data_IF_177066471656
#
_entry.id   IF_177066471656
#
_cell.length_a   1.000
_cell.length_b   1.000
_cell.length_c   1.000
_cell.angle_alpha   90.00
_cell.angle_beta   90.00
_cell.angle_gamma   90.00
#
_symmetry.space_group_name_H-M   'P 1'
#
loop_
_entity.id
_entity.type
_entity.pdbx_description
1 polymer ?
#
# COMPACT_ATOMS: atom_id res chain seq x y z
N UNK A 1 -15.83 -9.73 -25.54
CA UNK A 1 -15.78 -11.03 -26.70
C UNK A 1 -13.99 -11.60 -25.90
N UNK A 2 -13.51 -10.72 -25.70
CA UNK A 2 -11.96 -10.76 -24.82
C UNK A 2 -12.09 -11.58 -23.96
N UNK A 3 -12.88 -11.24 -22.45
CA UNK A 3 -12.73 -12.20 -21.36
C UNK A 3 -13.59 -13.10 -21.54
N UNK A 4 -14.58 -13.30 -22.40
CA UNK A 4 -15.59 -14.40 -22.80
C UNK A 4 -15.06 -15.68 -22.75
N UNK A 5 -13.33 -15.46 -24.18
CA UNK A 5 -12.85 -16.37 -24.69
C UNK A 5 -11.66 -16.56 -23.59
N UNK A 6 -11.05 -15.46 -22.57
CA UNK A 6 -9.84 -15.86 -22.02
C UNK A 6 -10.55 -16.77 -21.04
N UNK A 7 -9.95 -18.51 -21.05
CA UNK A 7 -10.23 -18.78 -19.93
C UNK A 7 -9.39 -19.02 -18.66
N UNK A 8 -9.20 -18.03 -17.85
CA UNK A 8 -8.26 -17.44 -16.54
C UNK A 8 -9.36 -16.73 -15.83
N UNK A 9 -9.26 -15.97 -14.54
CA UNK A 9 -8.94 -15.21 -13.98
C UNK A 9 -8.22 -13.94 -14.63
N UNK A 10 -9.00 -12.68 -14.52
CA UNK A 10 -9.22 -11.56 -14.77
C UNK A 10 -8.92 -10.03 -13.52
N UNK A 11 -8.16 -9.10 -14.19
CA UNK A 11 -7.69 -7.79 -13.07
C UNK A 11 -8.95 -7.17 -13.85
N UNK A 12 -9.53 -6.13 -13.86
CA UNK A 12 -9.75 -5.40 -14.65
C UNK A 12 -9.75 -3.68 -13.81
N UNK A 13 -8.95 -2.68 -14.37
CA UNK A 13 -8.74 -1.52 -13.85
C UNK A 13 -8.92 -0.57 -14.78
N UNK A 14 -9.29 0.84 -14.47
CA UNK A 14 -9.29 1.65 -15.20
C UNK A 14 -8.17 2.54 -15.27
N UNK A 15 -7.98 2.64 -16.63
CA UNK A 15 -6.53 3.67 -17.20
C UNK A 15 -6.33 5.11 -17.01
N UNK A 16 -7.53 5.52 -16.05
CA UNK A 16 -7.15 6.73 -15.39
C UNK A 16 -6.92 6.46 -13.85
N UNK A 17 -7.02 7.45 -13.25
CA UNK A 17 -6.28 7.67 -12.10
C UNK A 17 -7.77 8.22 -10.93
N UNK A 18 -8.40 7.36 -10.35
CA UNK A 18 -9.55 7.12 -9.44
C UNK A 18 -9.15 6.70 -7.80
N UNK A 19 -8.22 7.15 -7.59
CA UNK A 19 -8.16 7.29 -6.38
C UNK A 19 -8.06 5.63 -5.34
N UNK A 20 -7.19 4.47 -5.90
CA UNK A 20 -7.32 3.44 -6.16
C UNK A 20 -8.92 2.50 -5.76
N UNK A 21 -9.77 3.34 -6.29
CA UNK A 21 -10.95 2.68 -5.74
C UNK A 21 -11.51 2.17 -7.82
N UNK A 22 -11.73 0.91 -8.01
CA UNK A 22 -12.29 0.47 -9.25
C UNK A 22 -11.75 -0.69 -9.79
N UNK A 23 -10.45 -1.15 -9.43
CA UNK A 23 -10.03 -2.22 -9.52
C UNK A 23 -11.09 -3.48 -9.33
N UNK A 24 -11.20 -4.23 -10.10
CA UNK A 24 -11.78 -5.71 -9.73
C UNK A 24 -11.30 -6.96 -9.95
N UNK A 25 -10.96 -7.54 -9.24
CA UNK A 25 -10.42 -9.37 -9.67
C UNK A 25 -11.56 -10.34 -9.59
N UNK A 26 -11.80 -10.66 -10.88
CA UNK A 26 -12.84 -11.77 -11.03
C UNK A 26 -11.99 -12.77 -11.44
N UNK A 27 -12.22 -13.66 -10.32
CA UNK A 27 -11.60 -15.32 -10.71
C UNK A 27 -12.74 -15.64 -11.50
N UNK A 28 -12.41 -16.96 -12.37
CA UNK A 28 -12.02 -18.24 -11.79
C UNK A 28 -13.41 -19.04 -11.65
N UNK A 29 -14.43 -18.83 -11.21
CA UNK A 29 -15.41 -19.98 -11.10
C UNK A 29 -15.81 -20.93 -12.31
N UNK A 30 -14.60 -21.50 -12.87
CA UNK A 30 -14.97 -22.54 -13.64
C UNK A 30 -16.20 -21.96 -14.76
N UNK A 31 -15.82 -20.84 -14.58
CA UNK A 31 -16.79 -20.20 -15.78
C UNK A 31 -16.63 -20.96 -17.17
N UNK A 32 -15.71 -21.47 -17.66
CA UNK A 32 -16.10 -22.53 -18.92
C UNK A 32 -16.82 -24.22 -18.81
N UNK A 33 -17.09 -24.23 -17.27
CA UNK A 33 -18.24 -24.89 -16.87
C UNK A 33 -19.44 -25.72 -17.03
N UNK A 34 -19.92 -24.39 -17.29
CA UNK A 34 -21.13 -24.41 -17.31
C UNK A 34 -21.71 -22.61 -18.20
N UNK A 35 -22.94 -22.74 -19.59
CA UNK A 35 -23.29 -21.92 -19.81
C UNK A 35 -24.18 -20.88 -18.38
N UNK A 36 -24.60 -20.88 -17.73
CA UNK A 36 -25.44 -20.03 -16.34
C UNK A 36 -24.30 -19.11 -15.57
N UNK A 37 -22.72 -19.90 -15.56
CA UNK A 37 -21.24 -19.19 -14.91
C UNK A 37 -21.06 -18.66 -15.52
N UNK A 38 -20.63 -18.88 -17.34
CA UNK A 38 -20.44 -17.85 -18.44
C UNK A 38 -21.49 -16.72 -18.27
N UNK A 39 -22.78 -16.53 -18.25
CA UNK A 39 -23.76 -15.40 -18.02
C UNK A 39 -23.44 -14.91 -17.10
N UNK A 40 -22.94 -15.48 -15.66
CA UNK A 40 -22.78 -14.82 -15.04
C UNK A 40 -21.36 -13.70 -14.70
N UNK A 41 -20.58 -14.07 -15.05
CA UNK A 41 -19.40 -13.77 -15.82
C UNK A 41 -19.64 -12.48 -16.22
N UNK A 42 -20.58 -12.73 -18.02
CA UNK A 42 -20.88 -11.87 -18.32
C UNK A 42 -21.79 -10.68 -18.11
N UNK A 43 -22.33 -10.68 -17.03
CA UNK A 43 -23.39 -9.94 -16.32
C UNK A 43 -22.45 -9.21 -15.31
N UNK A 44 -21.60 -9.56 -14.59
CA UNK A 44 -20.65 -9.06 -13.98
C UNK A 44 -20.13 -8.12 -14.72
N UNK A 45 -19.07 -8.58 -15.47
CA UNK A 45 -18.24 -7.90 -16.69
C UNK A 45 -19.41 -6.56 -17.31
N UNK A 46 -20.64 -6.63 -17.58
CA UNK A 46 -21.41 -6.35 -18.72
C UNK A 46 -21.43 -5.01 -17.57
N UNK A 47 -21.85 -4.90 -16.04
CA UNK A 47 -22.00 -4.73 -14.76
C UNK A 47 -20.95 -3.54 -14.73
N UNK A 48 -19.74 -4.37 -14.99
CA UNK A 48 -18.27 -3.13 -15.18
C UNK A 48 -18.64 -2.41 -16.16
N UNK A 49 -18.54 -3.06 -17.32
CA UNK A 49 -19.06 -2.26 -19.04
C UNK A 49 -19.51 -0.69 -19.04
N UNK A 50 -20.66 -1.50 -18.08
CA UNK A 50 -22.08 -0.38 -17.85
C UNK A 50 -21.53 0.78 -17.67
N UNK A 51 -20.84 0.65 -15.96
CA UNK A 51 -20.10 2.12 -15.60
C UNK A 51 -18.79 2.61 -16.49
N UNK A 52 -18.84 2.33 -17.68
CA UNK A 52 -17.80 2.52 -18.32
C UNK A 52 -18.61 3.10 -19.63
N UNK A 53 -19.53 2.90 -20.24
CA UNK A 53 -20.25 2.95 -21.64
C UNK A 53 -20.27 4.27 -21.88
N UNK A 54 -20.27 5.63 -21.01
CA UNK A 54 -20.77 7.35 -21.50
C UNK A 54 -19.38 7.04 -22.72
N UNK A 55 -19.75 7.95 -23.49
CA UNK A 55 -18.55 8.77 -24.55
C UNK A 55 -18.16 9.89 -23.36
N UNK A 56 -16.97 9.84 -23.28
CA UNK A 56 -15.83 10.42 -21.94
C UNK A 56 -15.62 9.60 -20.72
N UNK A 57 -15.99 8.41 -20.39
CA UNK A 57 -15.82 7.49 -19.33
C UNK A 57 -14.46 6.88 -19.77
N UNK A 58 -13.34 6.42 -18.39
CA UNK A 58 -12.04 6.38 -18.95
C UNK A 58 -12.47 5.08 -19.57
N UNK A 59 -11.06 4.90 -20.38
CA UNK A 59 -10.68 3.30 -21.06
C UNK A 59 -10.53 2.55 -19.73
N UNK A 60 -10.50 0.73 -20.26
CA UNK A 60 -10.24 0.19 -19.29
C UNK A 60 -8.80 -0.85 -19.65
N UNK A 61 -8.57 -1.41 -18.38
CA UNK A 61 -7.14 -2.22 -18.69
C UNK A 61 -7.87 -3.39 -18.37
N UNK A 62 -7.48 -4.59 -19.33
CA UNK A 62 -7.81 -6.20 -18.75
C UNK A 62 -6.73 -6.71 -18.74
N UNK A 63 -6.17 -7.34 -17.19
CA UNK A 63 -4.94 -7.79 -17.06
C UNK A 63 -5.19 -9.45 -16.53
N UNK A 64 -3.92 -10.39 -16.67
CA UNK A 64 -4.24 -11.38 -16.34
C UNK A 64 -4.65 -11.26 -14.45
N UNK A 65 -4.77 -11.95 -13.75
CA UNK A 65 -5.26 -12.36 -12.06
C UNK A 65 -3.65 -12.87 -11.88
N UNK A 66 -2.64 -12.42 -11.20
CA UNK A 66 -1.59 -12.87 -10.82
C UNK A 66 -1.77 -13.10 -9.47
N UNK A 67 -1.18 -14.54 -8.44
CA UNK A 67 -1.77 -14.52 -7.22
C UNK A 67 -0.28 -14.14 -6.27
N UNK A 68 0.34 -13.98 -5.23
CA UNK A 68 1.47 -13.95 -4.57
C UNK A 68 1.19 -12.85 -3.40
N UNK A 69 2.15 -12.79 -2.45
CA UNK A 69 2.08 -11.46 -1.19
C UNK A 69 2.55 -10.62 -2.15
N UNK A 70 1.53 -9.13 -2.10
CA UNK A 70 1.78 -8.30 -2.75
C UNK A 70 2.84 -7.25 -1.61
N UNK A 71 3.94 -6.63 -2.18
CA UNK A 71 4.90 -5.73 -1.72
C UNK A 71 5.17 -4.66 -2.71
N UNK A 72 6.14 -3.36 -2.06
CA UNK A 72 5.92 -2.53 -2.91
C UNK A 72 7.50 -2.38 -2.78
N UNK A 73 8.53 -1.50 -3.60
CA UNK A 73 9.67 -1.03 -3.62
C UNK A 73 9.35 0.69 -4.01
N UNK A 74 9.67 1.44 -3.35
CA UNK A 74 9.81 3.01 -3.43
C UNK A 74 11.22 3.37 -3.83
N UNK A 75 11.81 3.86 -4.68
CA UNK A 75 13.15 4.40 -5.67
C UNK A 75 12.97 5.74 -5.69
N UNK A 76 13.89 6.44 -5.05
CA UNK A 76 13.90 8.09 -4.83
C UNK A 76 14.86 8.45 -6.26
N UNK A 77 14.32 9.21 -7.37
CA UNK A 77 15.50 9.66 -8.37
C UNK A 77 15.67 11.19 -8.48
N UNK A 78 16.76 11.36 -8.82
CA UNK A 78 17.37 13.07 -8.96
C UNK A 78 17.37 13.29 -10.51
N UNK A 79 16.93 12.19 -11.23
CA UNK A 79 17.17 12.64 -12.88
C UNK A 79 18.55 11.57 -13.20
N UNK A 80 19.37 11.91 -12.47
CA UNK A 80 20.64 10.48 -13.00
C UNK A 80 21.08 9.27 -12.09
N UNK A 81 20.49 9.62 -11.03
CA UNK A 81 21.05 8.37 -9.90
C UNK A 81 19.90 8.40 -9.16
N UNK A 82 19.85 6.92 -8.66
CA UNK A 82 18.33 6.40 -7.76
C UNK A 82 18.76 5.67 -6.58
N UNK A 83 18.06 5.72 -5.81
CA UNK A 83 18.09 5.28 -4.58
C UNK A 83 17.07 4.60 -4.21
N UNK A 84 16.92 3.17 -3.87
CA UNK A 84 15.93 1.82 -3.12
C UNK A 84 15.57 2.59 -2.09
N UNK A 85 14.75 2.23 -1.22
CA UNK A 85 14.41 2.28 0.04
C UNK A 85 13.94 1.09 0.64
N UNK A 86 13.68 0.26 1.52
CA UNK A 86 13.64 -0.51 2.32
C UNK A 86 11.54 -0.80 1.76
N UNK A 87 11.81 -2.24 1.68
CA UNK A 87 10.67 -2.85 1.22
C UNK A 87 9.42 -2.55 1.74
N UNK A 88 7.82 -2.30 1.93
CA UNK A 88 7.03 -2.26 2.76
C UNK A 88 5.95 -3.22 1.95
N UNK A 89 5.01 -3.71 2.72
CA UNK A 89 3.63 -3.90 2.41
C UNK A 89 2.53 -3.18 2.95
N UNK A 90 1.49 -3.26 2.18
CA UNK A 90 0.48 -2.42 2.71
C UNK A 90 -0.99 -3.19 3.28
N UNK A 91 -1.92 -2.68 3.81
CA UNK A 91 -3.24 -3.93 4.39
C UNK A 91 -4.06 -3.10 3.73
N UNK A 92 -4.73 -2.91 2.54
CA UNK A 92 -5.61 -2.80 1.97
C UNK A 92 -7.33 -2.82 2.44
N UNK A 93 -7.63 -3.44 2.88
CA UNK A 93 -9.09 -4.10 3.28
C UNK A 93 -9.24 -3.36 4.67
N UNK A 94 -10.56 -2.82 4.83
CA UNK A 94 -11.11 -2.20 6.02
C UNK A 94 -11.42 -2.73 7.58
N UNK A 95 -11.34 -4.22 7.41
CA UNK A 95 -11.36 -5.24 8.85
C UNK A 95 -10.01 -6.05 8.72
N UNK A 96 -10.71 -6.91 9.96
CA UNK A 96 -9.27 -8.03 9.76
C UNK A 96 -9.35 -9.05 8.81
N UNK A 97 -8.11 -9.58 8.48
CA UNK A 97 -8.29 -11.01 8.02
C UNK A 97 -8.11 -10.26 6.29
N UNK A 98 -8.11 -8.94 6.02
CA UNK A 98 -8.56 -8.87 5.03
C UNK A 98 -9.58 -8.39 4.17
N UNK A 99 -10.88 -8.89 5.02
CA UNK A 99 -12.11 -8.46 4.77
C UNK A 99 -12.90 -7.13 4.87
N UNK A 100 -13.94 -7.19 3.92
CA UNK A 100 -14.51 -5.68 3.59
C UNK A 100 -14.00 -4.96 2.68
N UNK A 101 -14.69 -3.48 2.30
CA UNK A 101 -14.13 -2.72 1.33
C UNK A 101 -12.55 -2.36 1.07
N UNK A 102 -12.12 -2.46 0.27
CA UNK A 102 -10.70 -1.85 -0.26
C UNK A 102 -10.60 -0.18 0.50
N UNK A 103 -9.40 -0.16 0.90
CA UNK A 103 -9.21 1.38 1.14
C UNK A 103 -8.03 1.88 0.62
N UNK A 104 -7.70 3.18 1.54
CA UNK A 104 -5.88 3.63 0.97
C UNK A 104 -5.30 3.14 1.86
N UNK A 105 -5.61 1.99 2.67
CA UNK A 105 -4.37 1.18 3.46
C UNK A 105 -4.90 1.04 5.08
N UNK A 106 -5.04 0.21 5.70
CA UNK A 106 -5.58 0.23 7.03
C UNK A 106 -4.47 0.06 7.82
N UNK A 107 -3.27 -0.05 7.31
CA UNK A 107 -1.94 -0.01 7.70
C UNK A 107 -0.77 -0.36 6.98
N UNK A 108 0.70 -0.80 7.26
CA UNK A 108 1.55 -1.03 6.42
C UNK A 108 2.42 -1.59 7.32
N UNK A 109 3.73 -2.46 6.55
CA UNK A 109 4.67 -2.74 7.27
C UNK A 109 6.04 -2.65 6.87
N UNK A 110 7.32 -2.69 7.25
CA UNK A 110 8.33 -2.55 6.91
C UNK A 110 9.33 -3.21 7.29
N UNK A 111 10.64 -3.81 6.86
CA UNK A 111 11.79 -4.39 7.17
C UNK A 111 11.29 -6.10 7.81
N UNK A 112 12.25 -7.28 8.45
CA UNK A 112 13.63 -6.37 8.83
C UNK A 112 14.37 -5.80 7.73
N UNK A 113 15.69 -4.58 8.18
CA UNK A 113 16.19 -4.25 6.94
C UNK A 113 15.60 -3.58 5.89
N UNK A 114 16.10 -3.64 4.86
CA UNK A 114 15.64 -3.37 3.39
C UNK A 114 14.69 -4.17 2.90
N UNK A 115 14.12 -5.10 3.50
CA UNK A 115 13.56 -6.35 2.81
C UNK A 115 12.52 -6.62 3.84
N UNK A 116 11.42 -7.68 3.25
CA UNK A 116 10.40 -8.19 4.11
C UNK A 116 10.74 -9.46 4.25
N UNK A 117 10.04 -10.20 5.10
CA UNK A 117 10.78 -11.52 5.44
C UNK A 117 10.47 -12.59 4.26
N UNK A 118 9.45 -12.49 3.48
CA UNK A 118 9.14 -13.24 2.55
C UNK A 118 9.53 -12.71 1.09
N UNK A 119 10.39 -11.82 1.14
CA UNK A 119 11.57 -11.66 -0.35
C UNK A 119 12.62 -11.37 0.47
N UNK A 120 13.68 -12.09 -0.89
CA UNK A 120 15.06 -12.66 -0.71
C UNK A 120 15.55 -11.00 -1.12
N UNK A 121 16.69 -11.32 -1.41
CA UNK A 121 17.95 -10.35 -1.57
C UNK A 121 17.96 -10.09 -3.33
N UNK A 122 17.58 -11.20 -3.88
CA UNK A 122 17.72 -11.50 -5.20
C UNK A 122 16.53 -11.15 -5.90
N UNK A 123 15.22 -11.59 -5.54
CA UNK A 123 14.32 -10.63 -5.98
C UNK A 123 13.75 -8.73 -5.39
N UNK A 124 14.47 -8.44 -3.93
CA UNK A 124 14.90 -7.05 -4.10
C UNK A 124 15.37 -7.11 -5.20
N UNK A 125 16.36 -6.98 -5.83
CA UNK A 125 17.11 -6.66 -6.74
C UNK A 125 16.48 -6.63 -7.99
N UNK A 126 16.16 -8.03 -8.27
CA UNK A 126 15.28 -8.03 -9.58
C UNK A 126 14.13 -6.93 -9.47
N UNK A 127 13.60 -6.37 -8.62
CA UNK A 127 12.44 -5.32 -8.35
C UNK A 127 13.01 -4.14 -8.62
N UNK A 128 14.27 -4.26 -8.18
CA UNK A 128 15.09 -2.66 -8.65
C UNK A 128 15.68 -2.69 -9.57
N UNK A 129 15.91 -3.42 -10.50
CA UNK A 129 15.98 -3.41 -11.94
C UNK A 129 15.06 -3.39 -12.98
N UNK A 130 13.98 -3.73 -12.75
CA UNK A 130 12.41 -3.65 -13.28
C UNK A 130 12.34 -2.18 -13.03
N UNK A 131 12.55 -1.57 -11.87
CA UNK A 131 11.79 -0.10 -11.50
C UNK A 131 12.68 1.00 -12.62
N UNK A 132 14.25 0.58 -12.41
CA UNK A 132 15.35 1.24 -13.13
C UNK A 132 14.99 1.41 -14.63
N UNK A 133 14.35 0.03 -14.76
CA UNK A 133 14.35 -0.16 -16.48
C UNK A 133 13.03 0.74 -17.15
N UNK A 134 12.12 0.80 -16.31
CA UNK A 134 11.02 1.73 -16.34
C UNK A 134 11.41 3.51 -16.38
N UNK A 135 12.25 4.24 -15.14
CA UNK A 135 13.04 4.83 -15.34
C UNK A 135 13.35 5.58 -16.57
N UNK A 136 14.12 3.86 -17.20
CA UNK A 136 14.95 4.77 -18.52
C UNK A 136 13.94 4.81 -19.16
N UNK A 137 13.19 3.77 -19.53
CA UNK A 137 12.17 3.70 -21.15
C UNK A 137 11.55 5.21 -21.22
N UNK A 138 11.25 5.75 -19.52
CA UNK A 138 11.05 7.28 -19.29
C UNK A 138 11.30 8.19 -20.10
N UNK A 139 13.03 8.14 -19.95
CA UNK A 139 13.99 9.03 -20.33
C UNK A 139 13.93 8.85 -21.77
N UNK A 140 13.88 7.43 -22.12
CA UNK A 140 13.92 6.72 -23.73
C UNK A 140 12.34 7.66 -24.70
N UNK A 141 11.77 7.45 -24.11
CA UNK A 141 10.05 7.91 -24.57
C UNK A 141 9.88 9.66 -24.18
N UNK A 142 10.07 10.40 -23.93
CA UNK A 142 9.77 11.52 -22.96
C UNK A 142 10.99 12.54 -23.80
N UNK A 143 12.06 11.92 -23.38
CA UNK A 143 13.55 12.85 -23.38
C UNK A 143 13.57 13.23 -22.40
N UNK A 144 12.99 13.77 -21.16
CA UNK A 144 13.11 13.87 -20.10
C UNK A 144 13.43 13.20 -18.58
N UNK A 145 14.16 13.34 -17.86
CA UNK A 145 14.77 13.18 -16.40
C UNK A 145 13.33 12.41 -15.89
N UNK A 146 13.52 11.77 -15.22
CA UNK A 146 11.97 11.04 -13.70
C UNK A 146 13.11 11.88 -12.54
N UNK A 147 12.39 12.79 -12.16
CA UNK A 147 12.76 13.14 -10.66
C UNK A 147 11.99 12.85 -9.58
N UNK A 148 11.74 12.31 -8.33
CA UNK A 148 10.99 12.51 -7.43
C UNK A 148 11.34 10.75 -6.98
N UNK A 149 9.53 10.71 -6.47
CA UNK A 149 9.31 8.98 -6.14
C UNK A 149 8.85 8.12 -7.33
N UNK A 150 9.36 6.98 -7.06
CA UNK A 150 8.70 6.16 -8.02
C UNK A 150 8.56 4.80 -7.57
N UNK A 151 7.39 4.26 -7.18
CA UNK A 151 7.11 3.37 -6.26
C UNK A 151 6.64 1.93 -7.30
N UNK A 152 7.11 0.69 -7.30
CA UNK A 152 6.86 -0.34 -8.14
C UNK A 152 5.77 -1.33 -6.91
N UNK A 153 4.34 -0.87 -7.14
CA UNK A 153 3.92 -2.27 -6.16
C UNK A 153 3.53 -3.67 -6.98
N UNK A 154 4.24 -4.52 -6.60
CA UNK A 154 4.34 -5.84 -6.66
C UNK A 154 3.55 -6.95 -6.50
N UNK A 155 3.87 -7.81 -7.28
CA UNK A 155 3.02 -9.60 -6.76
C UNK A 155 4.40 -10.46 -6.78
N UNK A 156 4.96 -11.23 -5.87
CA UNK A 156 5.40 -11.79 -5.83
C UNK A 156 5.12 -13.44 -6.07
N UNK A 157 5.22 -13.53 -7.66
CA UNK A 157 4.22 -14.46 -8.41
C UNK A 157 5.11 -15.64 -8.16
N UNK A 158 4.48 -16.92 -8.36
CA UNK A 158 5.35 -18.58 -8.45
C UNK A 158 5.83 -18.66 -9.59
N UNK A 159 5.77 -18.18 -10.93
CA UNK A 159 6.22 -18.83 -12.01
C UNK A 159 7.07 -17.30 -11.99
N UNK A 160 6.79 -16.20 -12.31
CA UNK A 160 7.42 -15.32 -13.06
C UNK A 160 8.18 -14.28 -12.05
N UNK A 161 8.51 -14.81 -10.46
CA UNK A 161 8.64 -14.00 -9.46
C UNK A 161 8.14 -12.38 -9.37
N UNK A 162 9.20 -11.38 -8.97
CA UNK A 162 8.55 -10.02 -9.11
C UNK A 162 7.63 -9.63 -10.27
N UNK A 163 6.55 -9.87 -10.26
CA UNK A 163 5.80 -9.10 -11.01
C UNK A 163 5.26 -7.92 -11.20
N UNK A 164 4.84 -6.63 -11.55
CA UNK A 164 4.32 -5.48 -11.25
C UNK A 164 2.90 -5.24 -11.59
N UNK A 165 2.38 -5.00 -10.87
CA UNK A 165 0.66 -4.76 -10.57
C UNK A 165 0.29 -2.94 -10.83
N UNK A 166 1.14 -2.31 -10.55
CA UNK A 166 0.91 -0.87 -10.60
C UNK A 166 2.30 0.21 -10.26
N UNK A 167 2.56 1.14 -10.95
CA UNK A 167 3.29 2.14 -10.78
C UNK A 167 2.62 3.56 -10.25
N UNK A 168 3.13 4.42 -8.97
CA UNK A 168 2.75 5.51 -8.78
C UNK A 168 3.73 6.07 -7.96
N UNK A 169 3.82 7.74 -8.58
CA UNK A 169 4.84 8.78 -8.75
C UNK A 169 5.20 9.23 -7.31
N UNK A 170 5.02 8.93 -6.21
CA UNK A 170 4.73 9.41 -4.70
C UNK A 170 4.71 8.61 -3.69
N UNK A 171 5.11 9.13 -2.71
CA UNK A 171 4.95 8.06 -1.51
C UNK A 171 3.39 7.53 -1.40
N UNK A 172 3.21 5.95 -1.10
CA UNK A 172 2.51 5.64 -0.57
C UNK A 172 1.76 5.36 0.95
N UNK A 173 0.65 5.62 1.17
CA UNK A 173 -0.17 6.04 2.66
C UNK A 173 -0.69 4.58 2.99
N UNK A 174 -0.27 4.37 3.99
CA UNK A 174 0.94 4.24 5.12
C UNK A 174 2.08 4.04 5.11
N UNK A 175 2.75 3.27 3.78
CA UNK A 175 3.73 2.72 3.33
C UNK A 175 5.57 3.99 3.73
N UNK A 176 5.26 5.03 3.72
CA UNK A 176 5.66 6.25 4.20
C UNK A 176 6.20 6.52 5.29
N UNK A 177 4.90 5.76 6.26
CA UNK A 177 5.17 5.59 8.15
C UNK A 177 5.52 4.80 8.62
N UNK A 178 5.72 3.59 7.33
CA UNK A 178 6.74 2.40 7.87
C UNK A 178 8.18 2.46 7.04
N UNK A 179 8.59 2.96 6.22
CA UNK A 179 9.48 3.28 6.28
C UNK A 179 10.45 4.67 6.60
N UNK A 180 9.96 5.57 6.34
CA UNK A 180 10.41 6.88 6.93
C UNK A 180 10.93 6.70 8.40
N UNK A 181 10.04 6.32 9.40
CA UNK A 181 10.63 6.38 10.79
C UNK A 181 11.55 5.17 11.02
N UNK A 182 12.25 4.08 10.11
CA UNK A 182 13.58 3.43 10.30
C UNK A 182 14.67 4.11 9.23
N UNK A 183 14.44 5.18 9.02
CA UNK A 183 15.25 5.79 8.20
C UNK A 183 16.51 6.69 9.24
N UNK A 184 17.77 6.03 9.92
CA UNK A 184 18.19 6.15 10.72
C UNK A 184 19.70 7.76 10.05
N UNK A 185 19.28 7.79 8.69
CA UNK A 185 19.77 9.05 7.85
C UNK A 185 18.89 10.28 8.06
N UNK A 186 19.75 11.35 7.55
CA UNK A 186 18.62 12.74 7.48
C UNK A 186 18.31 12.31 5.97
N UNK A 187 16.49 12.27 6.11
CA UNK A 187 16.04 12.28 5.03
C UNK A 187 15.63 13.34 4.27
N UNK A 188 15.46 14.43 5.34
CA UNK A 188 15.61 15.94 4.51
C UNK A 188 16.86 16.20 3.41
N UNK A 189 17.92 15.94 4.23
CA UNK A 189 19.34 15.86 3.54
C UNK A 189 19.13 14.93 2.29
N UNK A 190 17.96 13.74 2.01
CA UNK A 190 18.30 12.99 1.39
C UNK A 190 17.10 14.16 0.03
N UNK A 191 15.94 14.01 0.82
CA UNK A 191 15.11 15.01 -0.46
C UNK A 191 15.46 16.26 -1.03
N UNK A 192 16.78 17.31 -0.18
CA UNK A 192 17.14 18.25 -0.89
C UNK A 192 18.32 17.77 -1.72
N UNK A 193 19.17 16.88 -1.39
CA UNK A 193 19.97 15.91 -2.65
C UNK A 193 19.19 15.59 -4.10
N UNK A 194 18.23 15.45 -3.86
CA UNK A 194 17.30 14.77 -4.91
C UNK A 194 17.09 15.76 -5.72
N UNK A 195 16.38 16.76 -5.23
CA UNK A 195 15.67 18.43 -5.38
C UNK A 195 16.75 18.67 -6.04
N UNK A 196 17.91 18.73 -5.65
CA UNK A 196 19.22 19.38 -6.49
C UNK A 196 19.98 18.37 -7.48
N UNK A 197 20.02 17.48 -7.47
CA UNK A 197 20.56 16.81 -8.61
C UNK A 197 21.88 16.12 -8.00
N UNK A 198 21.74 15.77 -6.57
CA UNK A 198 22.92 14.96 -6.22
C UNK A 198 22.78 14.01 -5.07
N UNK A 199 21.67 13.16 -5.95
CA UNK A 199 21.32 12.05 -4.62
C UNK A 199 22.01 10.49 -4.88
N UNK A 200 23.49 10.93 -5.62
CA UNK A 200 24.65 9.91 -5.96
C UNK A 200 25.45 10.27 -4.59
N UNK A 201 25.43 11.47 -3.65
CA UNK A 201 26.17 11.73 -2.56
C UNK A 201 25.32 11.19 -1.50
N UNK A 202 23.93 10.89 -1.08
CA UNK A 202 23.39 10.42 -0.38
C UNK A 202 23.61 9.10 0.07
N UNK A 203 23.79 8.68 1.29
CA UNK A 203 24.02 7.57 2.12
C UNK A 203 22.82 7.31 2.99
N UNK A 204 21.92 6.13 2.60
CA UNK A 204 20.50 5.63 3.43
C UNK A 204 21.17 5.01 4.59
N UNK A 205 20.77 4.96 5.67
CA UNK A 205 21.36 4.29 6.94
C UNK A 205 19.44 3.66 7.32
N UNK A 206 19.45 2.53 7.45
CA UNK A 206 18.12 1.64 8.26
C UNK A 206 18.22 1.21 9.20
N UNK A 207 16.73 1.18 10.18
CA UNK A 207 17.01 0.30 11.47
C UNK A 207 16.94 -0.99 10.86
N UNK A 208 17.91 -2.16 11.60
CA UNK A 208 17.43 -3.24 11.07
C UNK A 208 16.10 -4.25 11.99
N UNK A 209 15.40 -2.84 13.09
CA UNK A 209 14.34 -3.59 13.52
C UNK A 209 12.82 -3.44 12.50
N UNK A 210 12.11 -4.29 11.95
CA UNK A 210 10.77 -3.64 11.28
C UNK A 210 10.11 -2.98 12.13
N UNK A 211 9.21 -1.95 11.33
CA UNK A 211 8.11 -1.54 11.86
C UNK A 211 6.56 -1.57 11.35
N UNK A 212 5.96 -1.35 12.40
CA UNK A 212 3.94 -1.67 12.50
C UNK A 212 3.63 -0.46 12.32
N UNK A 213 2.57 -0.60 10.91
CA UNK A 213 1.91 0.77 11.36
C UNK A 213 0.67 0.72 11.22
N UNK A 214 -0.19 1.27 12.22
CA UNK A 214 -1.81 1.24 12.17
C UNK A 214 -2.60 2.77 11.90
N UNK A 215 -3.34 2.18 11.20
CA UNK A 215 -4.06 3.11 10.60
C UNK A 215 -5.72 3.41 11.70
N UNK A 216 -5.89 4.69 12.15
CA UNK A 216 -7.28 4.61 13.03
C UNK A 216 -7.78 5.62 12.26
N UNK A 217 -9.31 4.83 11.83
CA UNK A 217 -10.13 5.70 11.35
C UNK A 217 -11.64 5.55 12.42
N UNK A 218 -12.71 6.96 11.93
CA UNK A 218 -13.86 6.99 12.24
C UNK A 218 -14.38 5.80 11.83
N UNK A 219 -15.63 5.14 12.77
CA UNK A 219 -16.75 4.49 12.07
C UNK A 219 -17.75 5.70 10.39
N UNK A 220 -18.14 4.96 9.51
CA UNK A 220 -18.19 5.19 8.35
C UNK A 220 -17.04 5.35 7.05
N UNK A 221 -15.68 4.98 7.73
CA UNK A 221 -15.05 5.02 6.60
C UNK A 221 -14.85 3.47 6.09
N UNK A 222 -14.74 3.16 5.10
CA UNK A 222 -14.60 4.36 4.04
C UNK A 222 -15.78 4.14 3.00
N UNK A 223 -16.93 3.94 3.74
CA UNK A 223 -17.95 3.95 3.05
C UNK A 223 -18.82 5.13 3.09
N UNK A 224 -18.90 5.83 4.13
CA UNK A 224 -19.43 7.26 4.46
C UNK A 224 -18.55 8.03 4.40
N UNK A 225 -18.22 9.23 4.29
CA UNK A 225 -17.28 10.22 4.40
C UNK A 225 -17.68 11.06 5.49
N UNK A 226 -20.04 11.65 5.50
CA UNK A 226 -20.44 12.12 6.15
C UNK A 226 -20.54 11.42 7.57
N UNK A 227 -20.81 10.44 7.74
CA UNK A 227 -20.65 9.23 8.94
C UNK A 227 -19.15 9.35 9.79
N UNK A 228 -18.15 9.26 8.60
CA UNK A 228 -16.58 9.30 9.71
C UNK A 228 -16.32 10.77 9.59
N UNK A 229 -16.74 11.91 9.36
CA UNK A 229 -16.63 13.36 9.32
C UNK A 229 -17.42 14.18 10.79
N UNK A 230 -16.61 14.82 11.58
CA UNK A 230 -17.34 15.77 12.29
C UNK A 230 -16.99 14.92 14.26
N UNK A 231 -16.41 14.02 13.91
CA UNK A 231 -16.20 13.61 15.33
C UNK A 231 -14.78 14.06 16.20
N UNK A 232 -14.97 14.44 17.45
CA UNK A 232 -13.84 14.74 18.69
C UNK A 232 -13.24 13.39 18.24
N UNK A 233 -11.83 13.71 18.52
CA UNK A 233 -10.52 12.60 18.76
C UNK A 233 -9.71 13.44 19.56
N UNK A 234 -9.31 12.71 21.08
CA UNK A 234 -8.89 13.01 22.42
C UNK A 234 -7.34 11.66 22.39
N UNK A 235 -6.52 12.29 22.44
CA UNK A 235 -4.99 11.19 22.43
C UNK A 235 -4.21 11.67 23.63
N UNK A 236 -3.75 11.35 24.37
CA UNK A 236 -2.91 11.25 25.67
C UNK A 236 -1.51 11.06 25.04
N UNK A 237 -1.07 11.93 24.23
CA UNK A 237 0.40 11.85 23.52
C UNK A 237 1.71 11.51 24.58
N UNK A 238 1.25 12.43 25.60
CA UNK A 238 2.66 11.73 26.68
C UNK A 238 2.95 10.06 26.60
N UNK A 239 1.35 9.84 27.52
CA UNK A 239 1.43 7.52 27.27
C UNK A 239 2.14 7.22 25.98
N UNK A 240 1.20 7.74 24.66
CA UNK A 240 1.47 6.92 23.44
C UNK A 240 3.04 7.06 22.98
N UNK A 241 3.99 8.46 23.51
CA UNK A 241 4.96 8.62 23.24
C UNK A 241 5.75 7.42 24.48
N UNK A 242 5.45 7.37 25.82
CA UNK A 242 6.02 6.38 26.52
C UNK A 242 6.27 4.92 26.16
N UNK A 243 5.58 4.61 25.67
CA UNK A 243 5.25 3.38 24.62
C UNK A 243 6.35 3.36 23.96
N UNK A 244 6.44 4.36 23.05
CA UNK A 244 7.46 4.27 22.00
C UNK A 244 6.84 4.39 21.02
N UNK A 245 5.76 4.79 20.50
CA UNK A 245 4.99 5.43 18.86
C UNK A 245 4.75 6.32 18.78
N UNK A 246 5.05 6.33 17.47
CA UNK A 246 4.86 7.85 16.63
C UNK A 246 3.93 8.01 16.16
N UNK A 247 2.76 9.17 16.29
CA UNK A 247 1.84 9.05 15.85
C UNK A 247 1.80 10.23 14.70
N UNK A 248 1.47 9.86 13.50
CA UNK A 248 0.75 10.59 12.38
C UNK A 248 -0.27 11.46 11.86
N UNK A 249 -0.70 12.62 12.18
CA UNK A 249 -2.30 13.05 11.89
C UNK A 249 -2.71 12.81 10.37
N UNK A 250 -3.50 11.97 10.23
CA UNK A 250 -4.34 12.46 8.80
C UNK A 250 -5.54 12.93 8.80
N UNK A 251 -6.56 12.60 8.19
CA UNK A 251 -8.00 13.10 8.02
C UNK A 251 -8.50 13.88 9.55
N UNK A 252 -7.82 14.66 10.57
CA UNK A 252 -8.52 15.57 10.99
C UNK A 252 -8.22 16.75 11.14
N UNK A 253 -9.17 18.10 11.43
CA UNK A 253 -8.42 19.35 11.75
C UNK A 253 -8.01 20.00 13.01
N UNK A 254 -7.74 20.81 13.56
CA UNK A 254 -7.09 21.44 14.97
C UNK A 254 -8.57 22.35 15.06
N UNK A 255 -10.47 22.06 15.44
CA UNK A 255 -10.61 23.37 15.70
C UNK A 255 -11.11 23.99 16.85
N UNK A 256 -10.77 25.11 17.10
CA UNK A 256 -10.34 25.68 18.27
C UNK A 256 -9.46 24.75 19.57
N UNK A 257 -9.97 23.98 20.36
CA UNK A 257 -9.05 23.02 21.17
C UNK A 257 -9.18 21.94 21.44
N UNK A 258 -9.93 21.33 19.88
CA UNK A 258 -10.11 20.20 19.87
C UNK A 258 -9.93 19.29 18.53
N UNK A 259 -9.46 18.35 18.41
CA UNK A 259 -9.14 17.50 17.17
C UNK A 259 -10.54 17.01 16.39
N UNK A 260 -10.73 17.40 15.13
CA UNK A 260 -11.88 17.05 14.61
C UNK A 260 -11.67 15.87 13.24
N UNK A 261 -12.72 15.16 13.49
CA UNK A 261 -12.13 13.76 12.13
C UNK A 261 -12.59 14.77 10.65
N UNK A 262 -12.10 14.25 9.75
CA UNK A 262 -12.81 14.41 8.44
C UNK A 262 -13.17 14.01 7.30
N UNK A 263 -13.25 12.51 7.75
CA UNK A 263 -13.95 11.40 6.93
C UNK A 263 -13.25 10.70 6.33
N UNK A 264 -11.98 10.43 6.84
CA UNK A 264 -11.21 9.76 6.31
C UNK A 264 -10.05 8.89 7.47
N UNK A 265 -8.97 8.27 7.26
CA UNK A 265 -8.18 7.56 8.30
C UNK A 265 -7.56 8.74 9.42
N UNK A 266 -8.09 9.08 10.21
CA UNK A 266 -7.47 9.91 11.35
C UNK A 266 -6.04 10.43 11.95
N UNK A 267 -5.44 9.09 11.89
CA UNK A 267 -4.25 8.87 12.57
C UNK A 267 -3.31 7.70 12.03
N UNK A 268 -2.50 7.76 12.10
CA UNK A 268 -1.67 6.06 11.76
C UNK A 268 -0.28 6.09 13.28
N UNK A 269 -0.27 5.26 13.37
CA UNK A 269 0.09 4.89 15.03
C UNK A 269 1.65 3.94 14.39
N UNK A 270 3.06 4.50 14.67
CA UNK A 270 3.91 3.57 14.27
C UNK A 270 4.63 3.00 15.49
N UNK A 271 5.06 1.80 15.38
CA UNK A 271 5.99 1.10 16.51
C UNK A 271 7.22 0.65 15.69
N UNK A 272 8.08 0.75 16.47
CA UNK A 272 9.55 -0.06 15.57
C UNK A 272 9.74 -1.35 16.71
N UNK A 273 10.21 -1.91 16.45
CA UNK A 273 10.91 -3.51 16.75
C UNK A 273 10.14 -4.39 15.98
N UNK A 274 10.70 -6.03 16.38
CA UNK A 274 9.50 -6.93 16.37
C UNK A 274 8.53 -6.95 15.57
N UNK A 275 7.70 -7.63 14.69
CA UNK A 275 6.48 -7.48 14.96
C UNK A 275 5.21 -7.77 15.60
N UNK A 276 5.63 -8.54 16.92
CA UNK A 276 4.66 -8.93 17.52
C UNK A 276 4.71 -7.59 18.70
N UNK A 277 6.35 -7.54 19.06
CA UNK A 277 6.35 -6.34 19.95
C UNK A 277 6.05 -5.21 19.90
N UNK A 278 6.10 -4.75 18.12
CA UNK A 278 5.54 -3.17 17.69
C UNK A 278 3.41 -3.70 17.94
N UNK A 279 3.26 -4.70 17.27
CA UNK A 279 1.75 -4.75 17.44
C UNK A 279 1.49 -4.64 18.59
N UNK A 280 1.91 -5.13 19.78
CA UNK A 280 1.61 -4.99 21.31
C UNK A 280 1.52 -3.41 22.09
N UNK A 281 2.81 -3.17 21.38
CA UNK A 281 3.31 -1.86 21.58
C UNK A 281 1.80 -0.68 20.95
N UNK A 282 1.30 -1.07 19.94
CA UNK A 282 0.24 -0.62 19.08
C UNK A 282 -0.82 -0.69 19.89
N UNK A 283 -1.49 -2.02 20.34
CA UNK A 283 -2.79 -2.27 21.15
C UNK A 283 -2.94 -2.03 22.48
N UNK A 284 -1.65 -1.51 22.97
CA UNK A 284 -1.64 -0.88 23.99
C UNK A 284 -2.09 0.94 23.87
N UNK A 285 -1.28 1.26 22.60
CA UNK A 285 -1.53 2.75 22.46
C UNK A 285 -2.88 3.26 22.30
N UNK A 286 -3.25 2.54 21.66
CA UNK A 286 -5.11 2.41 21.21
C UNK A 286 -6.08 3.00 21.97
N UNK A 287 -5.39 2.36 23.54
CA UNK A 287 -6.25 2.75 24.64
C UNK A 287 -6.08 3.88 25.27
N UNK A 288 -5.09 4.89 24.78
CA UNK A 288 -5.01 6.50 24.74
C UNK A 288 -5.65 6.98 24.39
N UNK A 289 -6.18 5.94 22.91
CA UNK A 289 -7.06 7.38 21.83
C UNK A 289 -8.51 6.95 22.33
N UNK A 290 -9.29 8.25 22.17
CA UNK A 290 -10.90 8.33 22.63
C UNK A 290 -11.80 9.18 21.58
N UNK A 291 -12.88 9.10 21.35
CA UNK A 291 -13.55 9.64 20.66
C UNK A 291 -15.31 9.54 20.62
N UNK A 292 -16.05 10.68 20.35
CA UNK A 292 -17.05 10.46 20.33
C UNK A 292 -18.24 9.33 19.83
N UNK A 293 -17.30 9.01 18.42
CA UNK A 293 -17.82 7.28 17.56
C UNK A 293 -16.72 6.40 18.01
N UNK A 294 -16.96 5.25 17.24
CA UNK A 294 -16.37 3.65 17.42
C UNK A 294 -15.30 4.29 16.64
N UNK A 295 -13.86 4.23 16.84
CA UNK A 295 -12.83 3.59 16.25
C UNK A 295 -12.68 2.49 15.40
N UNK A 296 -12.16 2.51 14.07
CA UNK A 296 -12.01 1.01 12.86
C UNK A 296 -10.24 1.29 12.94
N UNK A 297 -9.83 -0.25 12.96
CA UNK A 297 -8.12 -0.20 13.40
C UNK A 297 -7.69 -1.78 12.88
N UNK A 298 -6.92 -2.18 12.41
CA UNK A 298 -6.96 -3.79 12.36
C UNK A 298 -5.67 -4.04 13.89
N UNK A 299 -5.85 -5.56 14.02
CA UNK A 299 -4.77 -5.91 14.84
C UNK A 299 -4.12 -7.09 14.33
N UNK A 300 -4.68 -7.60 13.12
CA UNK A 300 -3.50 -8.62 12.65
C UNK A 300 -2.45 -8.20 11.45
N UNK A 301 -2.40 -6.36 11.47
CA UNK A 301 -1.26 -5.85 10.66
C UNK A 301 0.13 -6.57 11.21
N UNK A 302 0.72 -6.83 10.64
CA UNK A 302 2.43 -7.30 11.04
C UNK A 302 2.50 -9.12 12.07
N UNK A 303 1.20 -9.57 12.35
CA UNK A 303 0.88 -10.82 12.81
C UNK A 303 0.88 -11.93 12.04
N UNK A 304 0.43 -11.72 10.56
CA UNK A 304 0.45 -12.47 9.33
C UNK A 304 1.42 -13.08 8.40
N UNK A 305 2.58 -12.28 9.39
CA UNK A 305 4.18 -12.82 8.49
C UNK A 305 4.10 -13.78 7.90
N UNK A 306 3.83 -15.06 9.01
CA UNK A 306 3.93 -15.90 8.75
C UNK A 306 3.35 -17.06 7.87
N UNK A 307 2.44 -16.27 7.78
CA UNK A 307 1.36 -16.83 6.62
C UNK A 307 1.99 -16.42 5.16
N UNK A 308 2.31 -15.43 4.98
CA UNK A 308 3.29 -14.52 3.87
C UNK A 308 4.29 -15.71 3.79
N UNK A 309 5.13 -15.89 4.68
CA UNK A 309 6.53 -16.67 4.19
C UNK A 309 6.29 -18.05 4.30
N UNK A 310 4.83 -18.41 4.36
CA UNK A 310 4.90 -20.10 4.16
C UNK A 310 4.31 -20.34 2.38
N UNK A 311 3.69 -18.93 2.34
CA UNK A 311 3.05 -18.90 0.76
C UNK A 311 4.62 -18.76 -0.49
N UNK A 312 5.36 -18.24 0.19
CA UNK A 312 6.80 -17.32 -0.52
C UNK A 312 7.71 -19.16 -0.13
N UNK A 313 7.29 -19.99 0.65
CA UNK A 313 8.57 -21.02 0.55
C UNK A 313 7.94 -22.00 -0.85
N UNK A 314 6.34 -21.97 -0.34
CA UNK A 314 5.79 -22.95 -1.47
C UNK A 314 5.87 -22.46 -2.86
N UNK A 315 5.98 -21.10 -3.61
CA UNK A 315 6.78 -20.96 -3.99
C UNK A 315 7.83 -21.19 -4.78
N UNK A 316 8.62 -21.09 -3.67
CA UNK A 316 10.16 -21.50 -4.44
C UNK A 316 10.62 -23.23 -4.67
N UNK A 317 9.64 -24.09 -3.77
CA UNK A 317 10.05 -25.65 -4.24
C UNK A 317 9.35 -25.83 -5.69
#
# INVERSE_FOLDING_TARGET
EFILNYGGSIAIKPAGQVGGRGVKVVADLEAYLSQDKRDALSRSVSGIGNLYKKEGEPKIIIEEKVDGPEYTLHVISDGYSTLPLPLAQDYKNAYQDGIGPETGGMGSISGPDHLLPFITEDEYVSTYEIIKKTINAIYEETKKNYVGIIAGQMMLTELWGPTVIEFYSRFGDPEASAIIPRVDSDFGEIIELTATGHLSKAKIKVKEESSVVRAVAPLGYPISKQMASNHKIMLDLNKIKEVGCIVFFGSVALEGMQLITKGSRALELVCIGDFNTASEKLDKCINYIHSDTKLIYRHDIGKNITEHIEIALEITE
#
